data_IF_718156382269
#
_entry.id   IF_718156382269
#
_cell.length_a   1.000
_cell.length_b   1.000
_cell.length_c   1.000
_cell.angle_alpha   90.00
_cell.angle_beta   90.00
_cell.angle_gamma   90.00
#
_symmetry.space_group_name_H-M   'P 1'
#
loop_
_entity.id
_entity.type
_entity.pdbx_description
1 polymer ?
#
# COMPACT_ATOMS: atom_id res chain seq x y z
N UNK A 1 0.56 18.66 2.19
CA UNK A 1 -0.69 18.31 0.87
C UNK A 1 -1.17 17.01 1.40
N UNK A 2 -2.38 16.56 1.22
CA UNK A 2 -3.32 15.07 1.65
C UNK A 2 -2.63 13.91 0.96
N UNK A 3 -1.37 13.43 0.75
CA UNK A 3 -0.92 12.77 0.12
C UNK A 3 0.53 11.89 0.69
N UNK A 4 0.62 11.95 1.82
CA UNK A 4 1.67 11.12 2.48
C UNK A 4 1.79 9.80 2.69
N UNK A 5 0.37 9.09 3.05
CA UNK A 5 0.03 7.93 2.99
C UNK A 5 0.21 7.23 1.42
N UNK A 6 -0.32 7.97 0.56
CA UNK A 6 -0.10 7.70 -0.85
C UNK A 6 1.42 7.57 -1.52
N UNK A 7 2.20 8.64 -1.01
CA UNK A 7 3.56 8.61 -1.59
C UNK A 7 4.08 7.50 -1.16
N UNK A 8 4.21 7.34 -0.08
CA UNK A 8 5.08 6.64 1.22
C UNK A 8 5.04 4.83 0.45
N UNK A 9 3.30 4.38 -0.09
CA UNK A 9 2.85 3.40 -0.26
C UNK A 9 3.38 3.31 -1.90
N UNK A 10 3.33 4.44 -2.84
CA UNK A 10 4.10 4.16 -4.30
C UNK A 10 5.05 3.61 -4.11
N UNK A 11 5.97 4.46 -3.25
CA UNK A 11 7.66 4.70 -3.25
C UNK A 11 7.63 2.96 -2.86
N UNK A 12 7.09 2.40 -1.82
CA UNK A 12 7.34 0.67 -1.57
C UNK A 12 7.00 0.29 -2.55
N UNK A 13 5.82 0.20 -3.16
CA UNK A 13 5.04 -0.90 -4.02
C UNK A 13 6.21 -0.60 -5.26
N UNK A 14 6.87 0.17 -6.04
CA UNK A 14 7.51 0.86 -6.81
C UNK A 14 8.61 -0.13 -6.32
N UNK A 15 9.28 0.35 -5.49
CA UNK A 15 10.74 -0.79 -4.69
C UNK A 15 11.06 -2.22 -4.56
N UNK A 16 9.64 -2.22 -4.32
CA UNK A 16 9.12 -3.97 -4.07
C UNK A 16 9.02 -4.54 -5.42
N UNK A 17 8.41 -4.14 -6.64
CA UNK A 17 8.76 -4.18 -7.81
C UNK A 17 9.97 -4.10 -8.71
N UNK A 18 10.53 -3.36 -7.80
CA UNK A 18 12.23 -3.62 -8.86
C UNK A 18 12.61 -4.88 -8.25
N UNK A 19 12.71 -5.18 -7.03
CA UNK A 19 13.64 -6.13 -6.09
C UNK A 19 12.41 -7.70 -6.71
N UNK A 20 11.43 -7.58 -7.14
CA UNK A 20 10.69 -8.83 -7.59
C UNK A 20 11.36 -9.39 -8.99
N UNK A 21 11.53 -8.05 -9.82
CA UNK A 21 11.68 -8.11 -11.64
C UNK A 21 13.31 -8.68 -11.48
N UNK A 22 14.15 -7.68 -10.58
CA UNK A 22 16.07 -7.64 -10.81
C UNK A 22 16.49 -9.16 -9.98
N UNK A 23 16.11 -8.95 -9.00
CA UNK A 23 16.31 -10.03 -8.02
C UNK A 23 16.02 -11.44 -8.01
N UNK A 24 14.08 -11.22 -7.43
CA UNK A 24 13.43 -12.92 -7.64
C UNK A 24 13.49 -13.47 -9.10
N UNK A 25 13.42 -12.75 -9.97
CA UNK A 25 12.99 -12.97 -11.08
C UNK A 25 14.51 -13.32 -11.92
N UNK A 26 14.80 -12.31 -12.54
CA UNK A 26 16.28 -12.75 -13.19
C UNK A 26 17.46 -13.09 -12.36
N UNK A 27 17.66 -13.04 -11.00
CA UNK A 27 18.70 -13.42 -10.17
C UNK A 27 18.51 -14.75 -9.50
N UNK A 28 17.40 -15.12 -9.34
CA UNK A 28 16.96 -16.34 -8.75
C UNK A 28 15.99 -17.43 -9.19
N UNK A 29 15.47 -16.96 -9.92
CA UNK A 29 14.64 -17.61 -11.07
C UNK A 29 13.03 -17.95 -10.47
N UNK A 30 13.08 -17.10 -9.66
CA UNK A 30 11.82 -17.54 -8.92
C UNK A 30 10.32 -16.83 -10.03
N UNK A 31 9.25 -17.92 -9.72
CA UNK A 31 7.98 -16.95 -11.11
C UNK A 31 7.34 -15.93 -10.12
N UNK A 32 7.60 -14.84 -11.26
CA UNK A 32 6.71 -13.68 -10.66
C UNK A 32 5.59 -14.00 -10.02
N UNK A 33 4.78 -15.07 -10.41
CA UNK A 33 3.11 -15.20 -9.50
C UNK A 33 3.57 -15.89 -8.13
N UNK A 34 4.77 -16.18 -7.84
CA UNK A 34 4.73 -16.70 -6.46
C UNK A 34 5.25 -15.36 -5.47
N UNK A 35 5.94 -14.48 -6.06
CA UNK A 35 6.94 -13.07 -5.17
C UNK A 35 5.82 -11.81 -5.67
N UNK A 36 4.69 -12.04 -6.41
CA UNK A 36 3.58 -10.41 -6.13
C UNK A 36 3.13 -9.77 -5.24
N UNK A 37 3.83 -8.41 -4.88
CA UNK A 37 3.85 -8.01 -3.54
C UNK A 37 2.42 -7.52 -3.30
N UNK A 38 1.51 -7.51 -2.27
CA UNK A 38 0.55 -6.90 -2.15
C UNK A 38 0.35 -5.46 -2.68
N UNK A 39 -1.20 -5.15 -3.09
CA UNK A 39 -1.27 -3.90 -3.22
C UNK A 39 -2.08 -3.17 -2.19
N UNK A 40 -1.27 -1.93 -1.51
CA UNK A 40 -1.94 -0.94 0.01
C UNK A 40 -2.40 0.39 -0.78
N UNK A 41 -2.24 0.37 -2.33
CA UNK A 41 -2.72 1.54 -2.41
C UNK A 41 -4.00 2.27 -2.20
N UNK A 42 -5.23 1.23 -2.15
CA UNK A 42 -6.89 1.67 -1.94
C UNK A 42 -6.90 2.28 -0.19
N UNK A 43 -6.17 1.25 0.41
CA UNK A 43 -5.40 1.71 2.17
C UNK A 43 -5.39 2.79 2.38
N UNK A 44 -3.79 3.30 1.52
CA UNK A 44 -3.34 4.83 1.61
C UNK A 44 -4.13 5.75 0.96
N UNK A 45 -4.79 5.70 -0.08
CA UNK A 45 -5.97 6.32 -0.50
C UNK A 45 -6.88 7.00 0.59
N UNK A 46 -7.51 5.81 1.68
CA UNK A 46 -8.63 6.03 2.68
C UNK A 46 -7.79 6.88 3.71
N UNK A 47 -6.54 6.53 3.80
CA UNK A 47 -6.07 7.40 5.08
C UNK A 47 -5.72 8.66 4.84
N UNK A 48 -5.18 9.17 3.38
CA UNK A 48 -4.82 9.93 3.09
C UNK A 48 -6.02 10.84 2.91
N UNK A 49 -7.22 10.30 2.69
CA UNK A 49 -8.90 11.36 2.71
C UNK A 49 -9.20 11.65 4.13
N UNK A 50 -9.12 10.41 4.94
CA UNK A 50 -9.70 10.35 6.29
C UNK A 50 -9.06 11.92 6.88
N UNK A 51 -7.53 11.63 6.56
CA UNK A 51 -6.43 13.02 7.12
C UNK A 51 -7.10 14.31 6.38
N UNK A 52 -7.49 14.38 5.20
CA UNK A 52 -8.09 15.59 4.40
C UNK A 52 -9.45 15.82 5.14
N UNK A 53 -10.23 15.09 5.44
CA UNK A 53 -11.49 15.13 5.13
C UNK A 53 -11.35 16.03 7.00
N UNK A 54 -10.94 15.30 8.32
CA UNK A 54 -11.07 15.55 9.13
C UNK A 54 -9.98 16.38 10.12
N UNK A 55 -9.28 16.59 9.07
CA UNK A 55 -7.79 17.50 9.57
C UNK A 55 -7.29 17.46 11.27
N UNK A 56 -7.34 15.95 11.17
CA UNK A 56 -7.21 15.90 13.00
C UNK A 56 -6.77 13.99 13.09
N UNK A 57 -5.25 13.95 13.10
CA UNK A 57 -4.52 12.99 13.21
C UNK A 57 -5.04 11.77 14.32
N UNK A 58 -5.57 12.35 15.28
CA UNK A 58 -6.49 11.84 16.16
C UNK A 58 -7.60 10.78 15.32
N UNK A 59 -8.66 11.41 14.81
CA UNK A 59 -9.37 10.85 14.39
C UNK A 59 -8.87 9.99 12.98
N UNK A 60 -7.91 10.37 11.91
CA UNK A 60 -6.97 9.27 11.41
C UNK A 60 -6.47 7.65 12.11
N UNK A 61 -6.03 7.90 12.79
CA UNK A 61 -5.45 6.86 13.88
C UNK A 61 -6.59 6.15 14.31
N UNK A 62 -7.66 6.36 14.59
CA UNK A 62 -8.93 5.66 14.65
C UNK A 62 -9.27 5.21 13.73
N UNK A 63 -10.20 5.70 13.06
CA UNK A 63 -11.15 5.81 11.47
C UNK A 63 -10.20 4.58 10.46
N UNK A 64 -8.70 5.81 10.13
CA UNK A 64 -7.83 5.27 9.05
C UNK A 64 -7.11 4.03 9.29
N UNK A 65 -6.72 4.03 11.11
CA UNK A 65 -6.26 2.97 11.10
C UNK A 65 -6.79 1.62 10.97
N UNK A 66 -8.17 1.66 11.18
CA UNK A 66 -9.45 0.80 11.33
C UNK A 66 -9.51 0.16 9.76
N UNK A 67 -10.19 1.28 8.77
CA UNK A 67 -10.36 0.99 7.54
C UNK A 67 -8.62 0.59 6.76
N UNK A 68 -7.90 0.83 7.17
CA UNK A 68 -6.65 0.25 7.00
C UNK A 68 -6.41 -1.22 6.68
N UNK A 69 -6.22 -1.82 7.49
CA UNK A 69 -6.64 -3.61 7.31
C UNK A 69 -7.74 -4.00 6.44
N UNK A 70 -9.03 -3.35 6.71
CA UNK A 70 -10.32 -3.73 6.23
C UNK A 70 -10.32 -3.59 4.68
N UNK A 71 -9.55 -2.61 4.05
CA UNK A 71 -9.21 -2.62 2.66
C UNK A 71 -8.24 -3.12 2.22
N UNK A 72 -7.22 -3.72 2.91
CA UNK A 72 -6.41 -4.84 2.35
C UNK A 72 -6.35 -5.72 1.78
N UNK A 73 -7.42 -6.72 2.82
CA UNK A 73 -7.96 -7.91 1.95
C UNK A 73 -8.77 -7.74 0.78
N UNK A 74 -9.57 -7.18 0.69
CA UNK A 74 -10.71 -6.63 -0.68
C UNK A 74 -9.48 -6.40 -1.69
N UNK A 75 -8.53 -5.59 -1.91
CA UNK A 75 -7.39 -4.77 -2.88
C UNK A 75 -6.66 -5.68 -3.41
N UNK A 76 -6.52 -6.80 -2.21
CA UNK A 76 -5.80 -8.30 -3.25
C UNK A 76 -6.00 -9.46 -3.08
N UNK A 77 -7.66 -9.67 -3.59
CA UNK A 77 -8.58 -10.64 -3.61
C UNK A 77 -8.57 -11.26 -5.46
N UNK A 78 -8.63 -9.91 -6.14
CA UNK A 78 -8.08 -10.14 -7.20
C UNK A 78 -6.57 -10.70 -7.85
#
# INVERSE_FOLDING_TARGET
>A
LPIGATFCVMTLHFGQWMNRVFNFYYWAWFPITFTTPGVMIPSAIFLDVMLMLTGSYMFTALFGGMGWPLLFYPSNWT
#
